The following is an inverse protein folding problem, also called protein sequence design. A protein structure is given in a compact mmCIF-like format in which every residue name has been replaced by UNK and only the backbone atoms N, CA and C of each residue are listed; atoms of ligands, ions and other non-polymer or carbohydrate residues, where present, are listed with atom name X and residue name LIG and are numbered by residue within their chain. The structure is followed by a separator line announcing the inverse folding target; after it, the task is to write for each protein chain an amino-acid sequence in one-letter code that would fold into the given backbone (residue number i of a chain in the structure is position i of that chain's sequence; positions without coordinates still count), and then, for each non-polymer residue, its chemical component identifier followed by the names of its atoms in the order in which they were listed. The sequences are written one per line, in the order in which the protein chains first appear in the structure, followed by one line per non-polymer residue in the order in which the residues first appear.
data_IF_219490252559
#
_entry.id   IF_219490252559
#
_cell.length_a   1.000
_cell.length_b   1.000
_cell.length_c   1.000
_cell.angle_alpha   90.00
_cell.angle_beta   90.00
_cell.angle_gamma   90.00
#
_symmetry.space_group_name_H-M   'P 1'
#
loop_
_entity.id
_entity.type
_entity.pdbx_description
1 polymer ?
#
# COMPACT_ATOMS: atom_id res chain seq x y z
N UNK A 1 -56.49 42.36 -59.53
CA UNK A 1 -55.71 41.08 -59.11
C UNK A 1 -54.17 41.85 -59.86
N UNK A 2 -53.56 41.16 -59.11
CA UNK A 2 -51.95 40.42 -59.44
C UNK A 2 -50.89 40.32 -58.40
N UNK A 3 -50.57 39.53 -57.99
CA UNK A 3 -49.50 38.39 -57.02
C UNK A 3 -47.95 38.91 -57.34
N UNK A 4 -47.20 39.27 -56.67
CA UNK A 4 -45.57 39.02 -56.39
C UNK A 4 -44.99 39.83 -55.28
N UNK A 5 -44.28 38.70 -54.32
CA UNK A 5 -43.97 37.69 -54.27
C UNK A 5 -43.08 37.32 -52.93
N UNK A 6 -43.20 37.13 -52.32
CA UNK A 6 -42.49 36.63 -50.60
C UNK A 6 -41.70 35.39 -50.84
N UNK A 7 -40.10 35.15 -51.21
CA UNK A 7 -39.59 33.67 -51.72
C UNK A 7 -39.00 33.50 -49.94
N UNK A 8 -39.29 32.36 -49.38
CA UNK A 8 -38.20 31.91 -48.03
C UNK A 8 -36.84 31.88 -48.63
N UNK A 9 -36.27 32.47 -47.76
CA UNK A 9 -34.84 32.41 -47.60
C UNK A 9 -34.74 30.94 -46.85
N UNK A 10 -34.25 30.09 -47.07
CA UNK A 10 -33.77 28.49 -46.91
C UNK A 10 -32.31 28.89 -45.91
N UNK A 11 -31.99 29.24 -44.50
CA UNK A 11 -31.06 28.68 -43.52
C UNK A 11 -30.78 27.31 -43.88
N UNK A 12 -29.36 27.08 -44.36
CA UNK A 12 -28.86 25.74 -44.31
C UNK A 12 -28.12 25.91 -43.17
N UNK A 13 -28.06 25.56 -41.88
CA UNK A 13 -27.12 25.61 -40.75
C UNK A 13 -26.53 24.48 -40.96
N UNK A 14 -24.83 24.37 -40.95
CA UNK A 14 -24.16 23.15 -40.96
C UNK A 14 -23.86 22.97 -40.12
N UNK A 15 -24.60 21.51 -39.53
CA UNK A 15 -24.41 20.74 -37.53
C UNK A 15 -23.08 20.02 -37.80
N UNK A 16 -22.05 20.09 -38.87
CA UNK A 16 -20.83 19.47 -39.15
C UNK A 16 -20.11 19.93 -37.84
N UNK A 17 -19.88 20.71 -37.10
CA UNK A 17 -18.87 20.94 -35.61
C UNK A 17 -19.17 20.44 -34.37
N UNK A 18 -20.26 19.79 -34.12
CA UNK A 18 -21.17 19.85 -32.89
C UNK A 18 -20.52 18.20 -32.43
N UNK A 19 -20.36 17.25 -33.67
CA UNK A 19 -20.37 15.89 -33.57
C UNK A 19 -18.72 15.12 -33.04
N UNK A 20 -17.51 16.31 -33.76
CA UNK A 20 -16.14 16.28 -33.10
C UNK A 20 -15.92 15.94 -31.55
N UNK A 21 -16.27 17.46 -30.96
CA UNK A 21 -16.24 17.79 -29.78
C UNK A 21 -17.13 16.47 -28.46
N UNK A 22 -18.43 16.17 -29.09
CA UNK A 22 -18.74 15.33 -28.53
C UNK A 22 -18.19 14.08 -27.98
N UNK A 23 -17.59 13.14 -29.79
CA UNK A 23 -16.97 12.11 -29.37
C UNK A 23 -15.52 12.24 -28.53
N UNK A 24 -14.87 12.89 -28.76
CA UNK A 24 -13.65 13.48 -28.22
C UNK A 24 -14.11 13.77 -26.21
N UNK A 25 -14.97 14.03 -26.16
CA UNK A 25 -15.06 14.02 -24.63
C UNK A 25 -15.70 12.76 -24.08
N UNK A 26 -16.60 11.68 -24.55
CA UNK A 26 -16.62 10.65 -24.44
C UNK A 26 -16.01 9.68 -24.44
N UNK A 27 -14.39 9.68 -25.65
CA UNK A 27 -13.60 8.90 -25.53
C UNK A 27 -12.48 9.13 -24.35
N UNK A 28 -12.91 10.27 -23.95
CA UNK A 28 -11.83 10.95 -22.48
C UNK A 28 -12.50 10.43 -21.27
N UNK A 29 -13.86 10.43 -21.39
CA UNK A 29 -14.36 9.71 -19.98
C UNK A 29 -14.26 8.31 -19.74
N UNK A 30 -14.47 7.74 -21.15
CA UNK A 30 -13.91 6.25 -21.27
C UNK A 30 -12.33 5.48 -20.87
N UNK A 31 -11.81 6.65 -21.31
CA UNK A 31 -10.68 6.00 -21.28
C UNK A 31 -9.94 6.54 -19.65
N UNK A 32 -10.82 7.59 -18.67
CA UNK A 32 -10.26 7.60 -17.44
C UNK A 32 -11.11 6.80 -16.55
N UNK A 33 -12.17 6.01 -17.07
CA UNK A 33 -12.70 4.97 -16.54
C UNK A 33 -12.07 3.89 -16.93
N UNK A 34 -11.43 3.34 -17.93
CA UNK A 34 -10.55 2.39 -18.09
C UNK A 34 -9.21 2.53 -17.59
N UNK A 35 -8.56 3.89 -17.09
CA UNK A 35 -7.29 4.32 -16.32
C UNK A 35 -7.62 4.58 -14.85
N UNK A 36 -8.87 4.20 -14.21
CA UNK A 36 -9.17 4.28 -13.29
C UNK A 36 -9.67 2.75 -12.40
N UNK A 37 -9.17 1.89 -13.24
CA UNK A 37 -9.31 0.75 -12.89
C UNK A 37 -8.06 0.35 -12.26
N UNK A 38 -6.93 1.06 -12.90
CA UNK A 38 -5.26 0.13 -12.75
C UNK A 38 -5.15 0.81 -11.14
N UNK A 39 -5.65 0.68 -10.21
CA UNK A 39 -5.79 0.39 -8.69
C UNK A 39 -5.69 -1.21 -8.07
N UNK A 40 -4.95 -1.91 -8.07
CA UNK A 40 -5.00 -3.13 -7.91
C UNK A 40 -5.90 -2.99 -6.26
N UNK A 41 -6.39 -3.78 -6.23
CA UNK A 41 -7.56 -3.99 -5.43
C UNK A 41 -6.90 -4.60 -3.89
N UNK A 42 -6.78 -3.59 -2.62
CA UNK A 42 -5.76 -4.23 -1.84
C UNK A 42 -6.56 -4.68 -1.00
N UNK A 43 -6.17 -6.57 -0.57
CA UNK A 43 -7.19 -6.73 0.31
C UNK A 43 -6.96 -6.37 1.77
N UNK A 44 -6.87 -5.51 2.46
CA UNK A 44 -7.23 -4.63 3.53
C UNK A 44 -8.24 -4.21 2.95
N UNK A 45 -8.77 -3.43 2.35
CA UNK A 45 -10.00 -2.98 1.29
C UNK A 45 -11.29 -3.49 1.81
N UNK A 46 -11.99 -3.79 2.65
CA UNK A 46 -13.05 -5.23 2.83
C UNK A 46 -14.38 -4.75 1.59
N UNK A 47 -14.66 -3.37 1.54
CA UNK A 47 -15.87 -3.20 0.64
C UNK A 47 -15.26 -3.48 -0.69
N UNK A 48 -14.08 -3.29 -1.17
CA UNK A 48 -13.73 -3.50 -2.68
C UNK A 48 -12.82 -4.86 -2.58
N UNK A 49 -12.35 -5.42 -2.13
CA UNK A 49 -12.23 -7.21 -1.60
C UNK A 49 -13.30 -7.69 -1.72
N UNK A 50 -14.30 -7.96 -0.74
CA UNK A 50 -15.64 -8.67 -1.27
C UNK A 50 -16.12 -8.01 -2.11
N UNK A 51 -16.68 -7.02 -3.20
CA UNK A 51 -17.09 -6.84 -4.55
C UNK A 51 -16.05 -7.60 -5.59
N UNK A 52 -15.16 -7.69 -5.44
CA UNK A 52 -13.95 -7.96 -6.26
C UNK A 52 -13.84 -9.41 -6.39
N UNK A 53 -14.31 -10.14 -5.21
CA UNK A 53 -14.09 -11.60 -5.15
C UNK A 53 -15.71 -12.23 -5.55
N UNK A 54 -16.50 -11.81 -5.23
CA UNK A 54 -18.17 -12.01 -5.58
C UNK A 54 -18.52 -12.89 -4.41
N UNK A 55 -17.97 -12.50 -2.94
CA UNK A 55 -18.18 -13.69 -1.77
C UNK A 55 -19.65 -13.65 -1.21
N UNK A 56 -20.24 -14.94 -1.38
CA UNK A 56 -21.32 -15.64 -0.79
C UNK A 56 -21.90 -15.20 0.43
N UNK A 57 -22.65 -14.89 1.08
CA UNK A 57 -23.08 -14.48 2.57
C UNK A 57 -22.35 -15.41 3.55
N UNK A 58 -22.44 -16.41 3.78
CA UNK A 58 -21.54 -17.83 4.59
C UNK A 58 -19.56 -16.98 4.52
N UNK A 59 -19.58 -16.91 3.09
CA UNK A 59 -18.33 -16.74 3.27
C UNK A 59 -16.95 -15.07 3.56
N UNK A 60 -18.51 -14.24 3.41
CA UNK A 60 -18.57 -13.00 3.94
C UNK A 60 -17.90 -13.32 5.45
N UNK A 61 -19.00 -13.84 6.44
CA UNK A 61 -19.14 -13.69 7.77
C UNK A 61 -17.79 -14.70 8.12
N UNK A 62 -16.95 -15.45 7.66
CA UNK A 62 -16.24 -16.07 7.80
C UNK A 62 -14.36 -15.28 7.13
N UNK A 63 -14.59 -14.67 6.08
CA UNK A 63 -13.47 -14.18 5.88
C UNK A 63 -13.35 -12.27 5.87
N UNK A 64 -14.24 -11.51 6.16
CA UNK A 64 -14.23 -10.55 6.44
C UNK A 64 -13.20 -10.39 7.85
N UNK A 65 -13.74 -11.20 9.34
CA UNK A 65 -13.32 -10.82 10.43
C UNK A 65 -11.37 -11.36 10.42
N UNK A 66 -11.61 -12.37 9.67
CA UNK A 66 -9.80 -12.46 8.80
C UNK A 66 -9.09 -11.58 8.02
N UNK A 67 -9.62 -10.42 7.59
CA UNK A 67 -9.10 -9.37 6.82
C UNK A 67 -9.22 -8.43 7.77
N UNK A 68 -10.08 -8.16 8.57
CA UNK A 68 -10.28 -7.20 9.63
C UNK A 68 -8.38 -7.11 10.23
N UNK A 69 -8.29 -8.51 11.11
CA UNK A 69 -7.43 -8.81 11.48
C UNK A 69 -6.12 -8.86 10.65
N UNK A 70 -6.16 -8.91 10.17
CA UNK A 70 -4.40 -8.77 9.16
C UNK A 70 -4.23 -7.17 9.08
N UNK A 71 -5.42 -6.47 9.00
CA UNK A 71 -5.52 -5.01 8.86
C UNK A 71 -4.81 -4.47 9.95
N UNK A 72 -5.38 -4.97 11.49
CA UNK A 72 -5.18 -4.00 12.91
C UNK A 72 -3.52 -5.06 13.17
N UNK A 73 -3.34 -6.08 12.54
CA UNK A 73 -1.71 -6.43 12.46
C UNK A 73 -0.90 -5.51 11.71
N UNK A 74 -1.03 -4.71 10.67
CA UNK A 74 -0.14 -3.98 9.61
C UNK A 74 -0.84 -2.94 10.78
N UNK A 75 -1.58 -2.30 10.76
CA UNK A 75 -1.62 -0.93 11.87
C UNK A 75 -0.58 -0.73 13.04
N UNK A 76 -0.57 -1.75 14.22
CA UNK A 76 0.35 -2.38 14.81
C UNK A 76 1.37 -2.02 14.46
N UNK A 77 2.47 -2.82 13.07
CA UNK A 77 3.65 -2.87 12.85
C UNK A 77 4.05 -1.64 12.20
N UNK A 78 2.79 -1.02 11.19
CA UNK A 78 3.21 0.26 10.99
C UNK A 78 3.24 1.38 11.73
N UNK A 79 2.91 1.48 13.47
CA UNK A 79 3.15 2.78 14.30
C UNK A 79 4.43 1.84 15.20
N UNK A 80 4.53 0.47 15.69
CA UNK A 80 6.06 0.15 15.92
C UNK A 80 7.21 0.64 14.94
N UNK A 81 6.94 0.62 13.48
CA UNK A 81 8.38 1.05 12.60
C UNK A 81 8.18 2.31 12.75
N UNK A 82 7.01 2.97 12.62
CA UNK A 82 7.56 4.55 13.13
C UNK A 82 8.34 4.56 14.13
N UNK A 83 7.67 4.18 15.05
CA UNK A 83 8.11 4.09 16.78
C UNK A 83 10.16 4.30 16.39
N UNK A 84 10.15 2.80 16.00
CA UNK A 84 11.50 2.58 15.94
C UNK A 84 12.41 3.72 14.80
N UNK A 85 11.60 3.97 14.00
CA UNK A 85 12.39 4.93 12.62
C UNK A 85 12.43 6.50 13.96
N UNK A 86 11.88 6.72 14.49
CA UNK A 86 11.86 8.08 15.49
C UNK A 86 12.54 7.57 16.93
N UNK A 87 13.34 6.42 17.24
CA UNK A 87 14.12 6.45 17.88
C UNK A 87 15.40 6.33 17.60
N UNK A 88 15.76 5.40 16.26
CA UNK A 88 16.99 5.81 15.73
C UNK A 88 17.27 7.55 15.36
N UNK A 89 16.40 7.97 14.38
CA UNK A 89 17.11 9.28 14.51
C UNK A 89 17.08 10.24 15.04
N UNK A 90 16.84 10.20 16.64
CA UNK A 90 16.41 10.55 17.79
C UNK A 90 18.24 10.12 18.39
N UNK A 91 18.63 9.10 18.19
CA UNK A 91 20.01 8.34 18.62
C UNK A 91 21.23 9.36 17.81
N UNK A 92 20.66 9.06 16.61
CA UNK A 92 21.77 9.64 15.45
C UNK A 92 21.63 11.12 15.53
N UNK A 93 20.95 11.90 16.13
CA UNK A 93 20.77 13.40 16.21
C UNK A 93 21.87 14.13 17.44
N UNK A 94 21.73 12.99 18.47
CA UNK A 94 22.30 13.17 19.12
C UNK A 94 23.61 12.79 19.52
N UNK A 95 23.70 11.56 18.75
CA UNK A 95 25.37 11.16 18.89
C UNK A 95 26.12 11.90 17.85
N UNK A 96 25.26 12.87 16.19
CA UNK A 96 26.43 13.44 15.77
C UNK A 96 26.17 15.23 16.15
N UNK A 97 25.50 16.06 16.77
CA UNK A 97 25.35 16.85 17.56
C UNK A 97 26.73 16.79 18.57
N UNK A 98 27.50 16.10 19.13
CA UNK A 98 28.33 15.78 19.88
C UNK A 98 29.90 16.00 19.75
N UNK A 99 30.16 16.99 18.58
CA UNK A 99 31.33 16.90 18.53
C UNK A 99 32.43 18.53 19.43
N UNK A 100 31.63 18.54 20.35
CA UNK A 100 32.70 19.76 20.88
C UNK A 100 33.02 19.95 22.26
N UNK A 101 32.95 18.85 23.20
CA UNK A 101 33.28 18.47 24.78
C UNK A 101 34.37 17.14 24.89
N UNK A 102 35.27 17.40 24.40
CA UNK A 102 36.44 17.25 24.36
C UNK A 102 37.16 16.09 25.76
N UNK A 103 35.76 16.62 26.90
CA UNK A 103 35.88 15.92 28.54
C UNK A 103 35.13 16.34 29.04
N UNK A 104 34.75 14.37 29.22
CA UNK A 104 34.01 13.87 30.19
C UNK A 104 34.31 12.22 30.02
N UNK A 105 35.14 11.98 31.06
CA UNK A 105 35.64 10.35 31.16
C UNK A 105 34.49 9.30 31.76
N UNK A 106 33.26 9.61 31.20
CA UNK A 106 32.63 8.80 31.46
C UNK A 106 31.20 8.63 30.46
N UNK A 107 31.09 9.70 29.46
CA UNK A 107 30.51 9.48 28.51
C UNK A 107 30.40 8.06 27.54
N UNK A 108 31.47 7.83 27.57
CA UNK A 108 31.32 6.58 26.20
C UNK A 108 30.89 5.60 26.52
N UNK A 109 30.36 5.29 28.13
CA UNK A 109 29.59 4.01 28.54
C UNK A 109 28.09 3.93 28.37
N UNK A 110 27.78 5.36 28.59
CA UNK A 110 26.76 5.87 28.61
C UNK A 110 25.79 5.47 27.39
N UNK A 111 27.13 6.20 26.03
CA UNK A 111 26.36 5.68 24.84
C UNK A 111 26.37 4.85 23.99
N UNK A 112 27.17 4.11 24.42
CA UNK A 112 27.17 2.24 24.51
C UNK A 112 26.12 1.93 24.78
N UNK A 113 25.47 1.82 26.22
CA UNK A 113 24.52 1.40 26.67
C UNK A 113 23.16 1.42 25.95
N UNK A 114 23.23 2.91 25.66
CA UNK A 114 21.70 3.47 24.60
C UNK A 114 21.70 3.04 23.25
N UNK A 115 22.91 2.74 22.70
CA UNK A 115 23.45 1.80 21.29
C UNK A 115 23.10 0.15 21.55
N UNK A 116 23.34 -0.35 22.56
CA UNK A 116 23.27 -1.41 23.14
C UNK A 116 21.24 -1.61 22.92
N UNK A 117 20.48 -0.80 23.71
CA UNK A 117 19.68 -1.12 23.90
C UNK A 117 18.49 -0.31 22.92
N UNK A 118 19.23 0.34 21.76
CA UNK A 118 18.40 0.51 20.79
C UNK A 118 18.90 -0.72 19.52
N UNK A 119 20.26 -1.37 19.58
CA UNK A 119 20.61 -2.52 18.86
C UNK A 119 19.21 -3.79 18.79
N UNK A 120 19.51 -3.94 20.46
CA UNK A 120 18.22 -5.02 20.91
C UNK A 120 16.81 -4.80 20.50
N UNK A 121 16.04 -3.39 20.79
CA UNK A 121 14.92 -3.12 19.92
C UNK A 121 14.80 -3.26 18.62
N UNK A 122 16.14 -2.72 17.85
CA UNK A 122 15.64 -3.64 16.18
C UNK A 122 15.96 -4.97 16.08
N UNK A 123 16.74 -5.55 17.03
CA UNK A 123 16.46 -6.68 16.78
C UNK A 123 15.34 -7.71 17.09
N UNK A 124 14.44 -7.23 18.20
CA UNK A 124 13.14 -7.66 18.18
C UNK A 124 12.49 -7.42 17.48
N UNK A 125 12.28 -6.08 16.20
CA UNK A 125 11.56 -5.82 15.60
C UNK A 125 11.76 -6.48 14.32
N UNK A 126 12.79 -6.87 14.46
CA UNK A 126 12.87 -7.74 12.93
C UNK A 126 12.46 -9.06 13.38
N UNK A 127 12.35 -9.59 14.78
CA UNK A 127 11.88 -10.54 14.72
C UNK A 127 10.10 -10.86 14.84
N UNK A 128 9.92 -9.66 15.24
CA UNK A 128 8.52 -9.85 15.39
C UNK A 128 8.31 -9.11 13.75
N UNK A 129 8.35 -8.98 12.94
CA UNK A 129 7.98 -8.69 11.24
C UNK A 129 7.88 -10.37 11.13
N UNK A 130 8.71 -11.01 11.21
CA UNK A 130 8.75 -12.56 10.08
C UNK A 130 7.57 -12.70 11.42
N UNK A 131 7.12 -12.93 12.48
CA UNK A 131 6.05 -13.48 13.31
C UNK A 131 4.52 -12.67 12.94
N UNK A 132 4.28 -11.13 12.22
CA UNK A 132 3.76 -10.90 11.36
C UNK A 132 3.43 -11.45 10.45
N UNK A 133 4.47 -11.23 9.21
CA UNK A 133 4.20 -11.77 8.38
C UNK A 133 3.75 -13.30 8.21
N UNK A 134 4.05 -14.63 9.29
CA UNK A 134 3.87 -15.87 9.33
C UNK A 134 2.09 -15.95 9.21
N UNK A 135 1.57 -14.59 10.69
CA UNK A 135 0.48 -14.58 11.15
C UNK A 135 -0.73 -14.41 9.67
N UNK A 136 -0.13 -13.20 9.43
CA UNK A 136 -0.49 -12.76 7.83
C UNK A 136 -0.94 -14.06 6.58
N UNK A 137 0.84 -14.67 6.44
CA UNK A 137 0.00 -15.79 6.01
C UNK A 137 -0.30 -16.79 6.17
N UNK A 138 -0.47 -17.15 7.13
CA UNK A 138 -1.83 -18.37 8.30
C UNK A 138 -2.68 -17.46 7.08
N UNK A 139 -3.47 -16.28 7.84
CA UNK A 139 -4.76 -15.72 7.28
C UNK A 139 -4.98 -16.15 6.20
N UNK A 140 -3.70 -15.57 5.19
CA UNK A 140 -4.28 -15.57 3.82
C UNK A 140 -4.37 -17.04 3.15
N UNK A 141 -3.74 -18.22 3.58
CA UNK A 141 -4.25 -19.32 3.13
C UNK A 141 -5.18 -19.85 3.78
N UNK A 142 -6.16 -19.69 4.85
CA UNK A 142 -7.17 -19.80 5.35
C UNK A 142 -8.00 -19.08 4.84
N UNK A 143 -8.07 -17.46 4.06
CA UNK A 143 -9.04 -16.91 3.01
C UNK A 143 -9.14 -17.14 1.89
N UNK A 144 -7.99 -18.21 1.53
CA UNK A 144 -7.73 -18.96 -0.08
C UNK A 144 -8.17 -20.33 -0.05
N UNK A 145 -8.28 -20.89 1.10
CA UNK A 145 -9.23 -22.24 2.06
C UNK A 145 -10.57 -21.85 1.53
N UNK A 146 -11.39 -21.14 1.99
CA UNK A 146 -12.58 -20.55 2.12
C UNK A 146 -13.37 -20.31 0.45
N UNK A 147 -12.25 -19.55 -0.12
CA UNK A 147 -12.85 -19.66 -2.03
C UNK A 147 -12.66 -20.74 -2.70
N UNK A 148 -13.48 -20.52 -3.55
CA UNK A 148 -14.10 -21.48 -4.57
C UNK A 148 -12.58 -21.05 -5.73
N UNK A 149 -12.42 -22.10 -6.56
CA UNK A 149 -11.26 -22.40 -7.55
C UNK A 149 -11.09 -20.98 -8.54
N UNK A 150 -12.65 -20.40 -9.03
CA UNK A 150 -12.76 -19.13 -9.63
C UNK A 150 -12.30 -18.19 -8.97
N UNK A 151 -12.89 -18.05 -7.85
CA UNK A 151 -12.33 -16.70 -6.74
C UNK A 151 -10.88 -16.87 -6.66
N UNK A 152 -10.45 -18.19 -6.42
CA UNK A 152 -8.61 -17.58 -5.94
C UNK A 152 -7.82 -17.36 -6.98
N UNK A 153 -8.44 -17.42 -8.26
CA UNK A 153 -7.39 -16.99 -9.55
C UNK A 153 -7.85 -15.53 -9.62
N UNK A 154 -9.19 -14.82 -9.15
CA UNK A 154 -9.25 -13.87 -8.99
C UNK A 154 -8.39 -13.11 -7.50
N UNK A 155 -8.32 -13.82 -6.90
CA UNK A 155 -7.53 -13.61 -5.76
C UNK A 155 -6.24 -12.72 -5.86
N UNK A 156 -5.12 -13.82 -6.72
CA UNK A 156 -3.94 -13.59 -7.14
C UNK A 156 -3.56 -12.35 -7.83
N UNK A 157 -4.94 -11.33 -8.35
CA UNK A 157 -4.81 -10.03 -8.86
C UNK A 157 -4.76 -9.47 -7.61
N UNK A 158 -5.49 -9.63 -6.52
CA UNK A 158 -5.40 -8.94 -5.23
C UNK A 158 -3.76 -8.83 -4.69
N UNK A 159 -3.47 -7.09 -4.79
CA UNK A 159 -2.37 -6.62 -3.92
C UNK A 159 -2.30 -7.01 -2.44
N UNK A 160 -1.43 -7.92 -2.01
CA UNK A 160 -1.28 -8.69 -0.81
C UNK A 160 -0.35 -6.98 0.24
N UNK A 161 -0.22 -7.28 1.65
CA UNK A 161 -0.07 -6.02 2.40
C UNK A 161 1.83 -6.29 2.35
N UNK A 162 2.15 -5.63 2.09
CA UNK A 162 4.09 -5.51 2.30
C UNK A 162 4.16 -5.01 3.79
N UNK A 163 4.69 -6.09 4.61
CA UNK A 163 5.49 -5.48 5.74
C UNK A 163 6.87 -4.83 5.75
N UNK A 164 7.08 -3.59 5.21
CA UNK A 164 8.10 -2.65 4.94
C UNK A 164 9.63 -2.84 6.13
N UNK A 165 10.36 -2.64 6.21
CA UNK A 165 11.48 -2.17 7.51
C UNK A 165 11.60 -0.85 7.41
N UNK A 166 11.68 -0.33 8.07
CA UNK A 166 12.29 1.03 8.27
C UNK A 166 13.68 1.15 7.63
N UNK A 167 13.67 2.72 6.88
CA UNK A 167 14.50 2.95 6.11
C UNK A 167 15.87 2.79 6.81
N UNK A 168 16.08 3.04 7.78
CA UNK A 168 17.27 3.38 8.65
C UNK A 168 17.91 1.48 8.55
N UNK A 169 16.61 0.70 8.84
CA UNK A 169 17.29 -0.85 8.50
C UNK A 169 17.71 -1.17 7.47
N UNK A 170 17.18 -0.61 6.08
CA UNK A 170 17.40 -1.38 4.55
C UNK A 170 18.82 -1.06 4.21
N UNK A 171 19.62 0.08 4.68
CA UNK A 171 20.66 0.21 4.53
C UNK A 171 21.73 -0.28 5.22
N UNK A 172 21.60 -0.39 6.15
CA UNK A 172 22.33 -1.37 7.66
C UNK A 172 22.81 -2.65 7.50
N UNK A 173 21.44 -3.87 6.77
CA UNK A 173 21.62 -4.69 7.08
C UNK A 173 21.78 -5.34 5.82
N UNK A 174 22.09 -4.62 4.30
CA UNK A 174 22.87 -4.82 3.00
C UNK A 174 24.31 -5.12 3.57
N UNK A 175 25.04 -4.19 4.12
CA UNK A 175 26.62 -4.11 4.61
C UNK A 175 26.57 -4.81 5.65
N UNK A 176 26.06 -5.31 6.89
CA UNK A 176 26.34 -5.54 8.06
C UNK A 176 26.15 -7.34 8.33
N UNK A 177 25.89 -7.76 7.37
CA UNK A 177 24.75 -9.29 7.26
C UNK A 177 24.92 -9.96 6.06
N UNK A 178 25.38 -9.45 4.58
CA UNK A 178 25.19 -10.17 3.40
C UNK A 178 24.45 -10.79 2.75
N UNK A 179 23.47 -10.41 4.03
CA UNK A 179 21.63 -11.00 3.00
C UNK A 179 21.21 -10.32 2.63
N UNK A 180 21.20 -10.43 1.18
CA UNK A 180 20.45 -9.30 0.00
C UNK A 180 18.94 -10.29 0.50
N UNK A 181 18.02 -9.23 1.36
CA UNK A 181 17.02 -9.51 1.61
C UNK A 181 16.62 -8.64 0.18
N UNK A 182 16.66 -9.03 -0.53
CA UNK A 182 15.19 -8.98 -1.45
C UNK A 182 13.95 -9.08 -0.70
N UNK A 183 13.35 -7.92 -0.35
CA UNK A 183 11.96 -8.08 0.40
C UNK A 183 11.05 -9.29 0.08
N UNK A 184 11.47 -9.79 1.18
CA UNK A 184 10.74 -11.28 1.31
C UNK A 184 9.17 -11.19 0.57
N UNK A 185 9.25 -11.42 -1.14
CA UNK A 185 7.97 -11.81 -1.08
C UNK A 185 6.97 -12.91 -0.50
N UNK A 186 6.19 -12.54 -0.35
CA UNK A 186 5.37 -14.03 0.19
C UNK A 186 5.26 -14.97 -0.84
N UNK A 187 6.81 -15.71 -0.32
CA UNK A 187 6.59 -17.12 -1.57
C UNK A 187 5.74 -17.83 -1.20
N UNK A 188 4.79 -18.52 -1.83
CA UNK A 188 3.19 -19.01 -2.01
C UNK A 188 3.87 -20.06 -2.44
#
# INVERSE_FOLDING_TARGET
MDQRADGPMILTFHTSRFTHHVSWVILFILSLLVLGCGGGVKLINLPQSSAALNLSQEQQENIEPKIALIRDIIEDYEFERDEVEAEYRLYYTRANLAPMSRYEGGRGSRVRLEWHELRMKLRSFVAQRREYAREISGLIAEIKADLTPDQRVAFEDIELPELRLPEVLRRRFQDDYGMRMRGVPFEF
#
